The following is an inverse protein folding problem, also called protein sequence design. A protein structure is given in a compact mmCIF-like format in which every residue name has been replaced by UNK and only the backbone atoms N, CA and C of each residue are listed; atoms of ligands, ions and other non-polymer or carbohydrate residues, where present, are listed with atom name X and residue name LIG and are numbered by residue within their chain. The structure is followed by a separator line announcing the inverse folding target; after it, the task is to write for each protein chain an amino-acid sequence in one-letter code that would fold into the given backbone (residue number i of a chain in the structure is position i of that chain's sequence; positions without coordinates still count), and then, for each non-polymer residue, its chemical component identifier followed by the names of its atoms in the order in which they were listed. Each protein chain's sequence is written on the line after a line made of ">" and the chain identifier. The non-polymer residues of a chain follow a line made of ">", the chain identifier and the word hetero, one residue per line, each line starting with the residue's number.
data_IF_818681197572
#
_entry.id   IF_818681197572
#
_cell.length_a   1.000
_cell.length_b   1.000
_cell.length_c   1.000
_cell.angle_alpha   90.00
_cell.angle_beta   90.00
_cell.angle_gamma   90.00
#
_symmetry.space_group_name_H-M   'P 1'
#
loop_
_entity.id
_entity.type
_entity.pdbx_description
1 polymer ?
#
# COMPACT_ATOMS: atom_id res chain seq x y z
N UNK A 1 -14.11 0.40 -2.55
CA UNK A 1 -12.72 -0.17 -1.76
C UNK A 1 -11.43 1.03 -2.70
N UNK A 2 -12.03 0.82 -3.83
CA UNK A 2 -11.46 1.93 -5.42
C UNK A 2 -10.85 3.72 -4.97
N UNK A 3 -11.89 4.03 -4.31
CA UNK A 3 -11.53 5.44 -3.94
C UNK A 3 -11.10 5.36 -2.51
N UNK A 4 -10.79 4.77 -1.74
CA UNK A 4 -9.60 4.82 -0.63
C UNK A 4 -8.18 4.60 -1.08
N UNK A 5 -8.04 4.06 -2.22
CA UNK A 5 -6.40 3.56 -2.56
C UNK A 5 -6.32 4.90 -3.28
N UNK A 6 -7.28 5.59 -3.92
CA UNK A 6 -6.96 6.95 -4.95
C UNK A 6 -6.68 8.12 -3.76
N UNK A 7 -7.60 8.07 -2.51
CA UNK A 7 -7.18 9.05 -1.77
C UNK A 7 -6.23 9.17 -0.88
N UNK A 8 -5.81 7.71 -1.08
CA UNK A 8 -4.27 7.89 0.08
C UNK A 8 -3.22 8.09 -0.93
N UNK A 9 -3.05 7.61 -2.05
CA UNK A 9 -2.31 8.36 -3.28
C UNK A 9 -2.29 9.89 -3.38
N UNK A 10 -3.25 10.05 -3.27
CA UNK A 10 -3.59 11.86 -3.41
C UNK A 10 -3.37 12.61 -2.09
N UNK A 11 -3.30 11.70 -0.99
CA UNK A 11 -2.66 12.34 0.03
C UNK A 11 -1.23 12.65 0.25
N UNK A 12 -0.79 11.09 0.02
CA UNK A 12 0.88 10.92 0.02
C UNK A 12 1.35 12.01 -1.11
N UNK A 13 0.84 12.76 -2.24
CA UNK A 13 1.54 13.58 -2.98
C UNK A 13 1.07 14.63 -2.19
N UNK A 14 0.04 15.23 -1.69
CA UNK A 14 0.06 16.11 -0.54
C UNK A 14 1.08 16.48 0.35
N UNK A 15 1.02 15.52 1.08
CA UNK A 15 2.19 14.99 2.33
C UNK A 15 3.89 15.51 1.54
N UNK A 16 4.16 14.44 0.47
CA UNK A 16 5.53 15.10 -0.43
C UNK A 16 6.10 16.44 -0.62
N UNK A 17 4.39 17.35 -1.10
CA UNK A 17 5.21 18.18 -1.71
C UNK A 17 4.78 19.55 -0.20
N UNK A 18 3.78 19.09 0.77
CA UNK A 18 3.92 20.24 2.14
C UNK A 18 5.41 19.95 2.44
N UNK A 19 6.37 18.71 2.48
CA UNK A 19 7.55 18.96 3.00
C UNK A 19 8.30 19.80 2.02
N UNK A 20 8.17 19.71 0.97
CA UNK A 20 9.00 20.64 -0.24
C UNK A 20 8.51 22.31 0.13
N UNK A 21 7.46 22.70 0.67
CA UNK A 21 7.30 23.78 1.00
C UNK A 21 8.22 24.45 2.56
N UNK A 22 8.42 23.13 3.01
CA UNK A 22 9.55 24.02 4.00
C UNK A 22 10.64 23.82 4.03
N UNK A 23 11.21 23.03 3.33
CA UNK A 23 12.64 23.15 2.97
C UNK A 23 12.82 24.09 1.72
N UNK A 24 12.52 24.53 0.62
CA UNK A 24 12.28 25.20 -0.46
C UNK A 24 12.79 26.33 -0.14
N UNK A 25 12.17 26.78 1.26
CA UNK A 25 11.96 28.87 1.26
C UNK A 25 14.07 28.72 2.03
N UNK A 26 14.51 28.03 1.71
CA UNK A 26 16.18 28.19 2.47
C UNK A 26 17.19 28.56 1.23
N UNK A 27 16.85 28.51 0.45
CA UNK A 27 17.83 28.67 -1.19
C UNK A 27 18.24 30.60 -2.04
N UNK A 28 16.78 30.70 -2.06
CA UNK A 28 17.12 32.40 -2.25
C UNK A 28 17.48 32.78 -4.15
N UNK A 29 17.23 31.56 -4.73
CA UNK A 29 17.12 31.10 -6.73
C UNK A 29 16.39 31.90 -6.92
N UNK A 30 15.82 32.25 -8.43
CA UNK A 30 14.90 32.08 -9.21
C UNK A 30 14.66 31.02 -9.55
N UNK A 31 15.08 29.92 -9.67
CA UNK A 31 15.28 28.44 -9.90
C UNK A 31 14.40 27.76 -8.20
N UNK A 32 14.08 28.56 -7.01
CA UNK A 32 13.43 28.21 -6.30
C UNK A 32 12.20 29.26 -6.09
N UNK A 33 11.80 29.83 -6.49
CA UNK A 33 10.58 30.41 -7.01
C UNK A 33 9.95 29.74 -8.24
N UNK A 34 10.23 28.94 -9.01
CA UNK A 34 9.99 28.34 -9.72
C UNK A 34 9.18 27.02 -9.34
N UNK A 35 9.96 26.17 -8.44
CA UNK A 35 10.13 25.16 -7.46
C UNK A 35 8.89 25.13 -6.70
N UNK A 36 8.85 26.53 -6.48
CA UNK A 36 7.67 26.84 -5.08
C UNK A 36 6.12 26.46 -5.54
N UNK A 37 6.55 27.60 -6.85
CA UNK A 37 5.01 27.95 -7.52
C UNK A 37 4.85 26.36 -8.26
N UNK A 38 5.72 25.11 -8.17
CA UNK A 38 5.48 23.77 -9.28
C UNK A 38 4.72 22.84 -8.01
N UNK A 39 5.40 23.27 -6.69
CA UNK A 39 4.95 22.36 -5.60
C UNK A 39 3.62 23.01 -5.08
N UNK A 40 3.36 24.41 -5.63
CA UNK A 40 1.72 24.79 -4.85
C UNK A 40 0.65 24.13 -6.14
N UNK A 41 1.27 24.21 -7.29
CA UNK A 41 0.37 23.98 -8.37
C UNK A 41 0.16 21.81 -8.53
N UNK A 42 1.06 21.29 -7.69
CA UNK A 42 0.79 19.96 -7.27
C UNK A 42 -0.11 19.54 -6.33
N UNK A 43 -0.09 20.73 -5.35
CA UNK A 43 -0.61 20.30 -3.96
C UNK A 43 -2.32 20.91 -4.63
N UNK A 44 -2.08 22.09 -4.97
CA UNK A 44 -3.81 22.33 -5.51
C UNK A 44 -4.41 21.22 -6.78
N UNK A 45 -3.99 21.19 -7.34
CA UNK A 45 -4.23 19.62 -8.34
C UNK A 45 -4.45 18.61 -7.20
N UNK A 46 -3.99 17.94 -6.22
CA UNK A 46 -4.37 17.07 -5.47
C UNK A 46 -5.79 17.14 -4.84
N UNK A 47 -5.38 18.46 -4.23
CA UNK A 47 -6.55 18.91 -3.38
C UNK A 47 -8.12 18.94 -4.47
N UNK A 48 -7.58 19.36 -5.40
CA UNK A 48 -9.07 19.30 -6.28
C UNK A 48 -9.81 17.77 -6.53
N UNK A 49 -8.84 16.71 -6.79
CA UNK A 49 -8.98 15.69 -7.11
C UNK A 49 -9.24 15.14 -5.90
N UNK A 50 -8.90 14.97 -4.30
CA UNK A 50 -9.45 14.99 -3.02
C UNK A 50 -11.04 15.38 -2.81
N UNK A 51 -11.09 16.90 -3.02
CA UNK A 51 -12.63 17.06 -3.16
C UNK A 51 -13.37 16.39 -4.07
N UNK A 52 -13.32 15.88 -5.26
CA UNK A 52 -13.95 15.11 -5.87
C UNK A 52 -14.93 13.88 -5.34
N UNK A 53 -13.63 13.24 -4.65
CA UNK A 53 -13.69 12.12 -3.89
C UNK A 53 -14.67 12.33 -2.48
N UNK A 54 -14.63 13.59 -1.66
CA UNK A 54 -15.37 13.35 -0.91
C UNK A 54 -16.32 14.57 -0.58
N UNK A 55 -17.56 14.52 -1.75
CA UNK A 55 -18.56 15.61 -1.98
C UNK A 55 -19.50 15.97 -1.01
N UNK A 56 -19.75 15.13 -0.01
CA UNK A 56 -20.67 15.58 1.52
C UNK A 56 -20.07 15.55 2.54
N UNK A 57 -18.42 15.89 2.51
CA UNK A 57 -17.32 16.30 3.73
C UNK A 57 -17.47 18.18 4.05
N UNK A 58 -18.91 18.16 4.84
CA UNK A 58 -18.96 19.54 4.79
C UNK A 58 -17.75 20.39 5.69
N UNK A 59 -17.17 19.62 6.47
CA UNK A 59 -16.26 20.31 6.86
C UNK A 59 -14.77 20.41 6.14
N UNK A 60 -14.41 19.62 5.04
CA UNK A 60 -13.86 19.30 4.18
C UNK A 60 -13.82 20.25 3.22
N UNK A 61 -14.79 20.52 2.81
CA UNK A 61 -15.02 21.44 2.01
C UNK A 61 -14.68 22.97 2.68
N UNK A 62 -14.91 23.28 3.68
CA UNK A 62 -14.52 24.93 3.97
C UNK A 62 -12.83 24.74 4.12
N UNK A 63 -12.39 23.55 4.95
CA UNK A 63 -10.73 23.86 5.00
C UNK A 63 -10.27 23.41 3.77
N UNK A 64 -10.65 23.35 2.34
CA UNK A 64 -10.45 23.31 1.01
C UNK A 64 -10.20 24.82 0.66
N UNK A 65 -11.54 25.64 1.06
CA UNK A 65 -11.51 26.63 0.79
C UNK A 65 -10.74 27.70 0.95
N UNK A 66 -9.85 27.72 2.51
CA UNK A 66 -9.82 28.04 2.97
C UNK A 66 -7.99 27.70 2.70
N UNK A 67 -7.63 26.57 2.23
CA UNK A 67 -6.19 26.32 1.56
C UNK A 67 -6.12 27.10 -0.41
N UNK A 68 -7.18 26.97 -1.04
CA UNK A 68 -7.13 27.46 -1.86
C UNK A 68 -6.81 29.26 -1.72
N UNK A 69 -7.54 29.46 -0.50
CA UNK A 69 -7.16 30.96 -0.63
C UNK A 69 -5.67 31.18 -0.49
N UNK A 70 -5.13 30.07 0.72
CA UNK A 70 -3.55 30.35 0.95
C UNK A 70 -2.71 30.25 0.07
N UNK A 71 -3.10 29.10 -0.61
CA UNK A 71 -2.22 28.97 -1.78
C UNK A 71 -2.32 30.31 -2.80
N UNK A 72 -3.21 30.71 -3.13
CA UNK A 72 -3.31 31.76 -3.80
C UNK A 72 -2.64 32.90 -3.33
N UNK A 73 -2.78 33.20 -2.29
CA UNK A 73 -2.08 34.30 -1.23
C UNK A 73 -0.15 34.50 -1.21
N UNK A 74 0.10 33.07 -1.00
CA UNK A 74 1.42 32.57 -0.89
C UNK A 74 2.09 33.02 -3.22
N UNK A 75 1.00 32.27 -3.49
CA UNK A 75 1.30 32.59 -5.13
C UNK A 75 1.81 33.60 -5.47
N UNK A 76 0.72 34.69 -5.02
CA UNK A 76 0.66 36.72 -5.37
C UNK A 76 1.99 37.07 -4.49
N UNK A 77 2.13 36.28 -3.42
CA UNK A 77 3.56 36.78 -2.36
C UNK A 77 4.54 36.37 -3.41
N UNK A 78 4.74 35.14 -4.19
CA UNK A 78 5.64 35.06 -4.98
C UNK A 78 6.48 35.68 -5.97
N UNK A 79 4.67 35.91 -6.98
CA UNK A 79 4.72 36.98 -8.15
C UNK A 79 5.20 38.32 -7.92
N UNK A 80 5.06 38.31 -6.43
CA UNK A 80 5.58 40.10 -5.50
C UNK A 80 6.90 39.95 -4.79
N UNK A 81 7.78 38.95 -5.45
CA UNK A 81 9.30 38.65 -4.62
C UNK A 81 9.92 39.76 -4.55
N UNK A 82 9.64 41.25 -5.47
CA UNK A 82 10.93 42.16 -5.43
C UNK A 82 10.05 43.46 -3.90
N UNK A 83 8.59 42.81 -3.15
CA UNK A 83 8.45 43.33 -2.56
C UNK A 83 8.34 42.76 -1.00
N UNK A 84 8.47 41.08 -0.79
CA UNK A 84 8.41 40.20 0.01
C UNK A 84 9.74 39.77 0.80
N UNK A 85 10.39 39.92 1.48
CA UNK A 85 11.93 38.90 1.63
C UNK A 85 11.57 37.81 2.01
N UNK A 86 12.56 36.92 1.96
CA UNK A 86 12.75 36.01 2.25
C UNK A 86 11.91 34.56 3.65
N UNK A 87 11.85 35.88 4.33
CA UNK A 87 11.56 35.25 5.74
C UNK A 87 10.11 34.97 5.79
N UNK A 88 9.63 35.93 5.13
CA UNK A 88 7.86 36.15 4.76
C UNK A 88 7.80 35.03 3.77
N UNK A 89 8.31 34.48 3.17
CA UNK A 89 8.23 33.00 2.10
C UNK A 89 8.06 32.24 2.88
N UNK A 90 9.27 32.17 3.60
CA UNK A 90 9.27 30.49 4.48
C UNK A 90 8.46 30.86 6.07
N UNK A 91 8.08 31.33 6.19
CA UNK A 91 6.91 32.12 7.38
C UNK A 91 5.59 31.28 6.48
N UNK A 92 5.11 32.11 5.43
CA UNK A 92 3.59 32.07 4.38
C UNK A 92 3.86 30.07 4.33
N UNK A 93 5.17 29.32 3.80
CA UNK A 93 5.43 28.65 3.19
C UNK A 93 5.01 27.30 4.58
N UNK A 94 5.77 27.85 5.67
CA UNK A 94 5.89 27.02 7.06
C UNK A 94 4.00 27.02 7.24
N UNK A 95 3.53 28.02 7.29
CA UNK A 95 2.12 27.72 7.65
C UNK A 95 1.21 27.31 6.92
N UNK A 96 1.49 27.46 5.57
CA UNK A 96 0.57 26.57 4.75
C UNK A 96 1.15 24.76 5.02
N UNK A 97 2.13 24.67 4.86
CA UNK A 97 2.36 23.18 5.37
C UNK A 97 2.03 22.47 6.42
N UNK A 98 1.85 23.39 7.48
CA UNK A 98 0.75 22.92 8.92
C UNK A 98 -0.62 22.88 8.53
N UNK A 99 -0.95 23.88 7.92
CA UNK A 99 -2.64 23.46 7.70
C UNK A 99 -2.73 22.05 6.73
N UNK A 100 -2.26 21.92 6.00
CA UNK A 100 -2.02 20.63 5.17
C UNK A 100 -1.96 19.31 5.68
N UNK A 101 -1.09 19.68 6.67
CA UNK A 101 -0.92 18.30 7.82
C UNK A 101 -1.78 17.84 8.50
N UNK A 102 -2.41 19.21 9.16
CA UNK A 102 -3.97 19.22 9.65
C UNK A 102 -5.08 18.64 9.23
N UNK A 103 -4.94 19.12 7.73
CA UNK A 103 -6.14 18.46 7.18
C UNK A 103 -5.82 16.72 6.39
N UNK A 104 -5.02 16.69 6.23
CA UNK A 104 -4.42 15.23 6.09
C UNK A 104 -4.47 14.35 7.30
N UNK A 105 -4.49 14.78 8.38
CA UNK A 105 -4.74 13.85 9.56
C UNK A 105 -5.95 13.36 9.59
N UNK A 106 -6.71 14.50 8.80
CA UNK A 106 -8.55 14.21 9.24
C UNK A 106 -9.15 13.23 8.20
N UNK A 107 -8.16 13.84 6.71
CA UNK A 107 -8.92 13.25 5.81
C UNK A 107 -7.96 12.04 5.44
N UNK A 108 -7.42 11.55 5.48
CA UNK A 108 -5.96 10.37 5.19
C UNK A 108 -6.92 9.21 5.65
N UNK A 109 -7.13 8.27 4.58
CA UNK A 109 -7.92 7.25 5.03
C UNK A 109 -7.43 6.33 5.94
N UNK A 110 -7.63 6.24 7.09
CA UNK A 110 -6.78 5.17 8.58
C UNK A 110 -6.95 3.84 7.37
N UNK A 111 -5.28 3.63 6.92
CA UNK A 111 -5.37 2.78 6.01
C UNK A 111 -3.80 2.15 5.71
N UNK A 112 -4.02 0.86 5.49
CA UNK A 112 -2.34 0.11 6.06
C UNK A 112 -1.32 0.92 5.03
N UNK A 113 -1.37 1.43 3.95
CA UNK A 113 -0.28 1.95 3.58
C UNK A 113 0.25 3.21 4.33
N UNK A 114 -0.36 4.20 4.10
CA UNK A 114 -0.16 5.20 5.68
C UNK A 114 0.48 4.75 6.61
N UNK A 115 0.31 3.58 7.52
CA UNK A 115 0.98 3.44 8.64
C UNK A 115 1.81 2.65 8.42
N UNK A 116 2.10 2.26 7.51
CA UNK A 116 3.21 0.88 6.56
C UNK A 116 4.34 1.90 6.18
N UNK A 117 4.27 3.21 5.85
CA UNK A 117 5.13 3.65 5.52
C UNK A 117 5.91 4.20 6.47
N UNK A 118 4.56 4.89 7.62
CA UNK A 118 5.85 5.19 8.94
C UNK A 118 6.27 4.41 9.51
N UNK A 119 5.66 3.09 9.73
CA UNK A 119 6.48 2.52 10.32
C UNK A 119 7.75 1.75 9.66
N UNK A 120 7.94 2.03 8.47
CA UNK A 120 9.40 1.56 7.73
C UNK A 120 10.26 2.75 7.90
N UNK A 121 9.39 3.64 7.66
CA UNK A 121 10.34 5.02 8.12
C UNK A 121 11.20 5.40 9.60
N UNK A 122 10.03 4.68 10.68
CA UNK A 122 10.64 4.48 11.77
C UNK A 122 11.99 3.46 12.18
N UNK A 123 11.62 2.11 11.24
CA UNK A 123 12.08 1.16 11.47
C UNK A 123 12.96 0.56 10.14
N UNK A 124 14.18 1.47 10.27
CA UNK A 124 15.11 1.57 8.95
C UNK A 124 15.73 -0.06 8.44
N UNK A 125 15.40 -1.12 9.77
CA UNK A 125 15.92 -2.55 9.33
C UNK A 125 14.78 -3.48 8.34
N UNK A 126 13.70 -2.60 8.23
CA UNK A 126 12.57 -2.89 7.57
C UNK A 126 12.25 -2.53 6.16
N UNK A 127 12.89 -2.75 5.08
CA UNK A 127 12.99 -2.34 3.75
C UNK A 127 11.38 -2.44 2.93
N UNK A 128 11.05 -1.49 2.23
CA UNK A 128 9.56 -1.09 1.23
C UNK A 128 9.58 -2.50 0.51
N UNK A 129 10.68 -3.02 0.10
CA UNK A 129 10.67 -4.37 -0.43
C UNK A 129 10.36 -5.27 0.61
N UNK A 130 10.40 -5.39 1.83
CA UNK A 130 10.30 -5.96 2.74
C UNK A 130 8.52 -6.72 2.86
N UNK A 131 8.38 -4.98 3.20
CA UNK A 131 7.01 -5.12 3.77
C UNK A 131 6.35 -5.27 2.76
N UNK A 132 5.87 -5.13 1.14
CA UNK A 132 5.40 -5.74 0.36
C UNK A 132 5.59 -7.03 0.28
N UNK A 133 6.80 -7.72 0.32
CA UNK A 133 6.92 -9.00 -0.16
C UNK A 133 5.91 -9.81 1.14
N UNK A 134 6.08 -9.54 2.64
CA UNK A 134 5.01 -9.75 3.71
C UNK A 134 3.42 -9.72 3.40
N UNK A 135 3.33 -8.78 2.60
CA UNK A 135 1.73 -8.42 2.04
C UNK A 135 0.87 -9.52 1.10
N UNK A 136 2.32 -9.90 0.45
CA UNK A 136 1.84 -10.69 -0.62
C UNK A 136 2.26 -12.28 -0.51
N UNK A 137 3.33 -12.80 0.80
CA UNK A 137 3.05 -14.01 1.34
C UNK A 137 1.83 -14.31 2.25
N UNK A 138 1.58 -12.72 3.27
CA UNK A 138 0.43 -13.00 3.83
C UNK A 138 -1.06 -13.16 2.95
N UNK A 139 -1.24 -12.61 2.43
CA UNK A 139 -2.31 -12.59 1.35
C UNK A 139 -2.78 -14.20 0.72
N UNK A 140 -1.64 -14.23 0.31
CA UNK A 140 -1.43 -15.88 -0.17
C UNK A 140 -2.33 -17.10 0.74
N UNK A 141 -1.19 -17.03 2.04
CA UNK A 141 -1.65 -17.74 3.23
C UNK A 141 -2.61 -17.41 3.61
N UNK A 142 -3.63 -16.52 3.93
CA UNK A 142 -4.90 -15.94 4.37
C UNK A 142 -5.55 -16.45 3.05
N UNK A 143 -5.86 -16.39 1.78
CA UNK A 143 -6.89 -17.26 0.84
C UNK A 143 -6.87 -19.00 1.02
N UNK A 144 -5.84 -19.40 1.30
CA UNK A 144 -5.38 -20.76 1.17
C UNK A 144 -6.46 -21.39 2.49
N UNK A 145 -5.78 -20.43 3.83
CA UNK A 145 -6.79 -20.99 5.11
C UNK A 145 -8.35 -21.01 4.62
N UNK A 146 -9.08 -19.70 4.16
CA UNK A 146 -9.84 -19.59 3.74
C UNK A 146 -10.30 -20.77 3.49
N UNK A 147 -10.07 -20.91 2.53
CA UNK A 147 -10.10 -21.98 1.62
C UNK A 147 -10.71 -23.61 2.11
N UNK A 148 -9.52 -23.99 3.04
CA UNK A 148 -9.56 -25.09 3.48
C UNK A 148 -10.43 -24.81 4.87
N UNK A 149 -10.72 -23.65 5.26
CA UNK A 149 -11.93 -23.72 6.20
C UNK A 149 -12.97 -23.89 5.69
N UNK A 150 -13.62 -22.60 4.23
CA UNK A 150 -14.60 -22.87 3.81
C UNK A 150 -14.80 -24.53 3.35
N UNK A 151 -14.40 -25.30 3.03
CA UNK A 151 -14.52 -26.91 1.93
C UNK A 151 -14.13 -27.54 3.50
N UNK A 152 -14.14 -27.24 4.14
CA UNK A 152 -13.94 -28.37 5.48
C UNK A 152 -13.10 -29.26 5.33
N UNK A 153 -11.84 -28.89 4.57
CA UNK A 153 -10.41 -29.92 3.80
C UNK A 153 -10.07 -30.24 5.77
N UNK A 154 -10.17 -31.49 5.78
CA UNK A 154 -9.56 -32.11 6.57
C UNK A 154 -8.14 -32.71 6.17
N UNK A 155 -6.88 -32.30 6.84
CA UNK A 155 -6.06 -32.76 6.53
C UNK A 155 -5.29 -34.15 7.09
N UNK A 156 -5.64 -34.61 7.72
CA UNK A 156 -5.35 -35.94 8.34
C UNK A 156 -6.21 -37.11 7.27
N UNK A 157 -7.13 -36.86 7.02
CA UNK A 157 -7.80 -37.87 6.07
C UNK A 157 -7.51 -37.57 4.84
N UNK A 158 -6.67 -36.69 4.43
CA UNK A 158 -5.79 -36.28 3.02
C UNK A 158 -4.76 -36.92 3.19
N UNK A 159 -4.23 -37.29 4.28
CA UNK A 159 -2.71 -38.43 4.43
C UNK A 159 -1.84 -37.45 4.34
N UNK A 160 -1.95 -35.84 5.17
CA UNK A 160 -0.72 -34.97 5.05
C UNK A 160 -0.16 -34.92 6.55
N UNK A 161 1.40 -35.37 6.57
CA UNK A 161 1.87 -35.01 7.54
C UNK A 161 2.32 -33.70 8.25
N UNK A 162 2.12 -33.79 9.42
CA UNK A 162 2.78 -32.37 9.77
C UNK A 162 4.14 -32.40 9.69
N UNK A 163 4.35 -31.17 9.05
CA UNK A 163 6.16 -30.81 9.24
C UNK A 163 6.53 -30.16 10.56
N UNK A 164 6.32 -30.58 11.90
CA UNK A 164 6.74 -30.18 12.89
C UNK A 164 5.50 -30.64 14.24
N UNK A 165 6.22 -29.98 15.06
CA UNK A 165 5.51 -30.29 16.84
C UNK A 165 4.34 -29.97 17.15
N UNK A 166 4.18 -28.64 16.78
CA UNK A 166 2.51 -28.36 16.76
C UNK A 166 0.97 -28.16 15.46
N UNK A 167 1.33 -27.02 14.72
CA UNK A 167 0.82 -26.93 13.51
C UNK A 167 1.24 -27.22 12.14
N UNK A 168 0.30 -27.19 11.26
CA UNK A 168 0.50 -27.52 9.78
C UNK A 168 1.24 -26.55 9.38
N UNK A 169 2.29 -26.36 8.62
CA UNK A 169 3.12 -25.48 7.58
C UNK A 169 2.02 -24.93 6.71
N UNK A 170 2.53 -23.37 6.14
CA UNK A 170 2.24 -23.48 4.84
C UNK A 170 2.22 -24.69 3.78
N UNK A 171 3.38 -25.09 3.92
CA UNK A 171 3.50 -26.09 3.00
C UNK A 171 2.74 -27.14 2.79
N UNK A 172 2.58 -27.88 4.15
CA UNK A 172 1.61 -29.18 4.55
C UNK A 172 -0.05 -28.60 3.94
N UNK A 173 -0.40 -27.51 4.43
CA UNK A 173 -1.41 -27.39 3.71
C UNK A 173 -2.23 -26.75 2.23
N UNK A 174 -0.88 -26.52 1.63
CA UNK A 174 -0.90 -26.20 0.30
C UNK A 174 -0.77 -27.77 -0.18
N UNK A 175 0.10 -28.60 -0.01
CA UNK A 175 -0.01 -29.79 -0.32
C UNK A 175 -1.81 -30.71 -0.07
N UNK A 176 -1.88 -30.01 1.02
CA UNK A 176 -3.43 -30.71 1.27
C UNK A 176 -4.78 -30.11 0.52
N UNK A 177 -4.30 -28.98 -0.35
CA UNK A 177 -5.37 -28.20 -1.04
C UNK A 177 -5.23 -28.67 -2.42
N UNK A 178 -3.83 -29.29 -2.95
CA UNK A 178 -3.46 -30.24 -4.06
C UNK A 178 -4.23 -31.59 -3.89
N UNK A 179 -4.23 -32.21 -2.52
CA UNK A 179 -4.86 -33.51 -2.63
C UNK A 179 -6.32 -33.35 -2.51
N UNK A 180 -6.54 -31.94 -2.16
CA UNK A 180 -7.88 -32.47 -1.91
C UNK A 180 -8.52 -31.81 -3.25
N UNK A 181 -7.98 -30.70 -4.42
CA UNK A 181 -8.30 -30.99 -5.76
C UNK A 181 -8.05 -32.18 -6.65
N UNK A 182 -7.25 -32.95 -6.71
CA UNK A 182 -7.25 -34.27 -6.90
C UNK A 182 -8.36 -35.19 -6.57
N UNK A 183 -9.14 -35.03 -5.91
CA UNK A 183 -9.82 -35.93 -5.25
C UNK A 183 -11.24 -35.53 -5.49
N UNK A 184 -11.19 -34.57 -5.39
CA UNK A 184 -12.62 -33.51 -6.92
C UNK A 184 -12.24 -33.46 -8.47
N UNK A 185 -11.59 -34.13 -8.72
CA UNK A 185 -11.33 -34.42 -10.16
C UNK A 185 -10.13 -33.26 -11.12
N UNK A 186 -9.96 -31.75 -10.24
CA UNK A 186 -9.08 -31.13 -10.53
C UNK A 186 -7.58 -31.08 -10.59
N UNK A 187 -6.86 -31.13 -11.57
CA UNK A 187 -5.55 -31.56 -11.44
C UNK A 187 -4.85 -30.43 -11.79
N UNK A 188 -4.06 -29.97 -11.08
CA UNK A 188 -3.23 -28.76 -11.56
C UNK A 188 -2.14 -29.08 -11.84
N UNK A 189 -1.58 -28.18 -12.95
CA UNK A 189 -0.48 -28.86 -13.49
C UNK A 189 1.21 -28.99 -12.59
N UNK A 190 1.66 -29.32 -13.37
CA UNK A 190 3.17 -30.08 -12.30
C UNK A 190 4.16 -28.79 -11.86
N UNK A 191 3.38 -27.62 -12.07
CA UNK A 191 4.40 -26.52 -11.53
C UNK A 191 4.08 -26.37 -10.43
N UNK A 192 2.32 -25.64 -10.58
CA UNK A 192 1.80 -25.50 -9.58
C UNK A 192 1.86 -26.22 -8.77
N UNK A 193 1.67 -27.48 -8.80
CA UNK A 193 1.59 -28.55 -7.78
C UNK A 193 3.26 -28.49 -6.43
N UNK A 194 4.46 -28.00 -7.34
CA UNK A 194 5.29 -27.56 -7.11
C UNK A 194 5.33 -26.74 -6.15
N UNK A 195 5.07 -25.63 -6.17
CA UNK A 195 4.89 -23.99 -6.12
C UNK A 195 5.29 -24.36 -3.95
N UNK A 196 4.65 -24.60 -3.29
CA UNK A 196 4.62 -24.98 -1.80
C UNK A 196 6.34 -24.75 -1.72
N UNK A 197 6.95 -26.11 -1.95
CA UNK A 197 8.32 -26.19 -1.89
C UNK A 197 9.30 -24.90 -1.97
N UNK A 198 9.08 -23.94 -3.19
CA UNK A 198 9.60 -22.80 -3.52
C UNK A 198 9.23 -21.88 -2.55
N UNK A 199 7.74 -21.85 -2.36
CA UNK A 199 6.92 -20.59 -1.70
C UNK A 199 7.62 -20.33 -0.06
N UNK A 200 7.37 -21.44 0.63
CA UNK A 200 7.45 -22.48 1.89
C UNK A 200 9.33 -21.56 2.17
N UNK A 201 10.04 -21.62 1.31
CA UNK A 201 11.42 -21.60 1.46
C UNK A 201 11.51 -19.97 1.60
N UNK A 202 10.88 -19.31 0.59
CA UNK A 202 11.06 -18.22 0.34
C UNK A 202 10.53 -17.09 1.03
N UNK A 203 9.22 -17.33 1.91
CA UNK A 203 8.60 -17.40 3.04
C UNK A 203 9.22 -17.57 4.40
N UNK A 204 9.77 -18.64 5.02
CA UNK A 204 10.86 -18.46 5.43
C UNK A 204 11.75 -17.29 5.49
N UNK A 205 12.06 -17.30 4.70
CA UNK A 205 13.18 -16.78 4.54
C UNK A 205 12.88 -14.48 4.76
N UNK A 206 11.95 -14.69 4.01
CA UNK A 206 10.82 -13.36 4.16
C UNK A 206 10.79 -12.85 5.85
N UNK A 207 10.40 -13.68 6.10
CA UNK A 207 9.22 -13.73 7.40
C UNK A 207 9.98 -14.04 8.84
N UNK A 208 10.73 -15.08 8.58
CA UNK A 208 11.90 -15.17 9.73
C UNK A 208 13.25 -15.03 9.95
N UNK A 209 13.84 -14.88 8.79
CA UNK A 209 15.23 -14.71 8.52
C UNK A 209 15.26 -13.28 8.15
N UNK A 210 14.57 -12.73 8.12
CA UNK A 210 14.48 -11.10 7.80
C UNK A 210 15.12 -10.69 6.86
N UNK A 211 14.87 -11.76 5.60
CA UNK A 211 15.08 -11.65 4.00
C UNK A 211 14.52 -10.26 3.06
N UNK A 212 14.97 -9.32 2.95
CA UNK A 212 14.86 -7.99 2.10
C UNK A 212 15.10 -8.74 0.79
N UNK A 213 13.92 -8.65 0.25
CA UNK A 213 13.76 -9.67 -1.41
C UNK A 213 14.61 -8.14 -2.05
N UNK A 214 15.60 -8.62 -3.23
CA UNK A 214 15.71 -7.29 -4.56
C UNK A 214 14.63 -7.22 -5.42
N UNK A 215 14.73 -6.46 -6.43
CA UNK A 215 13.51 -6.42 -7.29
C UNK A 215 13.21 -7.63 -7.90
N UNK A 216 13.94 -8.21 -8.44
CA UNK A 216 14.03 -9.50 -9.25
C UNK A 216 13.10 -10.59 -8.33
N UNK A 217 13.66 -10.68 -6.92
CA UNK A 217 12.58 -11.84 -6.31
C UNK A 217 11.36 -10.86 -5.54
N UNK A 218 11.61 -9.88 -5.72
CA UNK A 218 10.05 -9.72 -5.44
C UNK A 218 9.29 -9.14 -6.33
N UNK A 219 9.59 -9.13 -7.78
CA UNK A 219 8.44 -9.09 -8.92
C UNK A 219 8.25 -10.69 -8.55
N UNK A 220 8.88 -11.72 -8.45
CA UNK A 220 8.88 -13.22 -8.80
C UNK A 220 7.78 -13.44 -7.38
N UNK A 221 8.34 -13.11 -6.32
CA UNK A 221 6.81 -13.48 -5.24
C UNK A 221 5.46 -12.31 -5.68
N UNK A 222 5.65 -11.59 -6.10
CA UNK A 222 4.27 -11.09 -6.76
C UNK A 222 3.37 -11.58 -7.29
N UNK A 223 4.10 -11.85 -8.38
CA UNK A 223 3.75 -12.61 -9.71
C UNK A 223 3.19 -14.12 -8.93
N UNK A 224 3.84 -15.11 -8.57
CA UNK A 224 3.77 -15.95 -8.15
C UNK A 224 2.56 -16.29 -7.13
N UNK A 225 2.41 -15.51 -6.12
CA UNK A 225 1.33 -15.06 -4.98
C UNK A 225 0.19 -14.88 -5.69
N UNK A 226 0.13 -13.68 -6.36
CA UNK A 226 -0.99 -13.73 -7.13
C UNK A 226 -1.76 -14.76 -7.63
N UNK A 227 -0.83 -15.50 -8.80
CA UNK A 227 -0.87 -16.53 -9.44
C UNK A 227 -1.52 -17.60 -8.61
N UNK A 228 -0.81 -18.05 -7.32
CA UNK A 228 -1.79 -18.55 -6.20
C UNK A 228 -3.15 -18.41 -5.26
N UNK A 229 -3.42 -17.24 -5.46
CA UNK A 229 -4.51 -16.42 -5.16
C UNK A 229 -5.44 -16.92 -6.29
N UNK A 230 -5.42 -15.94 -7.56
CA UNK A 230 -6.09 -16.47 -8.53
C UNK A 230 -6.54 -18.06 -8.62
N UNK A 231 -5.51 -18.89 -8.16
CA UNK A 231 -6.20 -20.39 -8.73
C UNK A 231 -6.60 -20.80 -7.79
N UNK A 232 -6.76 -20.80 -6.31
CA UNK A 232 -7.76 -20.90 -5.40
C UNK A 232 -8.25 -20.10 -5.95
N UNK A 233 -9.51 -18.67 -5.98
CA UNK A 233 -10.63 -18.33 -6.43
C UNK A 233 -11.23 -18.69 -7.43
N UNK A 234 -10.20 -19.10 -8.43
CA UNK A 234 -10.71 -19.90 -9.51
C UNK A 234 -11.45 -21.42 -8.87
N UNK A 235 -10.64 -21.91 -8.41
CA UNK A 235 -10.75 -23.52 -7.78
C UNK A 235 -12.40 -23.15 -7.19
N UNK A 236 -12.46 -22.15 -5.82
CA UNK A 236 -13.64 -21.91 -5.46
C UNK A 236 -14.87 -21.67 -6.19
N UNK A 237 -14.37 -20.67 -7.18
CA UNK A 237 -15.70 -21.02 -7.57
C UNK A 237 -16.83 -21.91 -8.56
N UNK A 238 -15.36 -22.67 -9.59
CA UNK A 238 -16.07 -24.04 -9.71
C UNK A 238 -15.95 -24.99 -8.83
N UNK A 239 -15.58 -25.28 -7.33
CA UNK A 239 -16.59 -26.26 -6.96
C UNK A 239 -17.91 -25.51 -5.98
N UNK A 240 -17.92 -24.00 -6.06
CA UNK A 240 -19.25 -23.86 -5.77
C UNK A 240 -20.29 -24.10 -6.74
N UNK A 241 -20.24 -24.08 -7.90
CA UNK A 241 -20.83 -24.03 -9.38
C UNK A 241 -21.40 -25.65 -9.42
N UNK A 242 -20.46 -26.60 -8.46
CA UNK A 242 -21.28 -28.03 -8.48
C UNK A 242 -21.88 -28.06 -7.44
N UNK A 243 -21.96 -26.89 -6.39
CA UNK A 243 -23.13 -27.28 -4.99
C UNK A 243 -24.75 -26.75 -5.28
N UNK A 244 -24.57 -26.03 -6.75
CA UNK A 244 -25.97 -25.21 -6.62
C UNK A 244 -26.84 -26.34 -7.49
#
# INVERSE_FOLDING_TARGET
>A
MSNNIELSRLCGIVERESKKLRELPNAGSELEKEALLNTLNTIEGALAKISALKPNGLDFKANYVALQTDISNLRTSLEKSNIYGREYFKRQAQYLADKLDALLVKIKPKGFLPTLAEFIAKHPQFSENWAVAMCYIGAMEVALNRFLEEFNVDLEELGVQKHGTYDYTFADKYYGFVKYLNRHGIYLPKLEAELPKIFYSIRNKVVHEGYSPNDRDLEFIIEYSERVIDLIENVENKLNEVRE
#
